data_IF_372943910213
#
_entry.id   IF_372943910213
#
_cell.length_a   1.000
_cell.length_b   1.000
_cell.length_c   1.000
_cell.angle_alpha   90.00
_cell.angle_beta   90.00
_cell.angle_gamma   90.00
#
_symmetry.space_group_name_H-M   'P 1'
#
loop_
_entity.id
_entity.type
_entity.pdbx_description
1 polymer ?
#
# COMPACT_ATOMS: atom_id res chain seq x y z
N UNK A 1 -6.21 -9.73 11.45
CA UNK A 1 -6.81 -8.47 10.70
C UNK A 1 -7.22 -7.51 12.00
N UNK A 2 -7.13 -6.24 11.82
CA UNK A 2 -7.86 -5.59 12.95
C UNK A 2 -9.42 -5.89 13.27
N UNK A 3 -10.35 -5.56 14.30
CA UNK A 3 -11.37 -5.48 14.17
C UNK A 3 -12.25 -4.56 13.43
N UNK A 4 -11.82 -3.20 13.18
CA UNK A 4 -12.45 -2.16 12.45
C UNK A 4 -12.93 -2.78 10.97
N UNK A 5 -14.27 -2.23 10.84
CA UNK A 5 -14.22 -2.69 9.20
C UNK A 5 -14.80 -1.83 8.40
N UNK A 6 -14.65 -1.62 7.25
CA UNK A 6 -15.05 -0.79 5.75
C UNK A 6 -15.97 -0.97 4.77
N UNK A 7 -16.95 -0.26 4.82
CA UNK A 7 -18.04 -1.39 3.58
C UNK A 7 -17.17 -0.98 2.32
N UNK A 8 -16.55 -1.76 1.64
CA UNK A 8 -16.21 -1.39 -0.03
C UNK A 8 -16.65 -1.96 -0.97
N UNK A 9 -17.98 -2.63 -0.65
CA UNK A 9 -19.29 -3.34 -2.01
C UNK A 9 -18.91 -2.41 -3.26
N UNK A 10 -18.98 -1.46 -3.24
CA UNK A 10 -19.14 -0.35 -4.33
C UNK A 10 -18.20 -0.41 -5.38
N UNK A 11 -16.63 -0.79 -4.51
CA UNK A 11 -15.85 -0.83 -5.34
C UNK A 11 -14.91 -1.48 -6.61
N UNK A 12 -14.73 -1.72 -7.71
CA UNK A 12 -14.47 -2.76 -8.64
C UNK A 12 -12.82 -2.37 -8.52
N UNK A 13 -12.65 -3.77 -8.44
CA UNK A 13 -11.06 -4.09 -8.48
C UNK A 13 -10.47 -4.65 -10.02
N UNK A 14 -11.15 -4.93 -10.97
CA UNK A 14 -11.24 -5.94 -11.99
C UNK A 14 -9.82 -5.77 -13.18
N UNK A 15 -9.21 -4.14 -12.84
CA UNK A 15 -7.63 -4.23 -13.53
C UNK A 15 -6.73 -4.69 -12.73
N UNK A 16 -6.38 -4.78 -11.39
CA UNK A 16 -5.39 -4.71 -10.52
C UNK A 16 -5.16 -6.75 -10.19
N UNK A 17 -4.68 -7.15 -11.18
CA UNK A 17 -3.89 -8.51 -11.19
C UNK A 17 -3.17 -8.69 -11.05
N UNK A 18 -2.28 -9.96 -10.56
CA UNK A 18 -0.97 -10.30 -10.16
C UNK A 18 0.14 -9.37 -10.82
N UNK A 19 -0.01 -9.76 -11.93
CA UNK A 19 0.85 -9.19 -13.52
C UNK A 19 0.98 -7.63 -13.20
N UNK A 20 -0.08 -6.95 -12.83
CA UNK A 20 -0.11 -5.20 -12.73
C UNK A 20 1.30 -5.19 -11.37
N UNK A 21 0.81 -5.76 -10.75
CA UNK A 21 1.80 -5.82 -9.75
C UNK A 21 3.64 -6.51 -9.27
N UNK A 22 3.58 -7.34 -10.73
CA UNK A 22 5.17 -8.08 -10.57
C UNK A 22 5.92 -6.89 -11.22
N UNK A 23 7.25 -7.28 -10.45
CA UNK A 23 8.42 -6.07 -10.13
C UNK A 23 8.98 -6.13 -11.70
N UNK A 24 8.74 -5.49 -12.41
CA UNK A 24 9.99 -5.32 -13.48
C UNK A 24 11.69 -5.29 -12.55
N UNK A 25 12.34 -6.70 -13.52
CA UNK A 25 13.61 -7.22 -13.58
C UNK A 25 14.05 -6.21 -14.20
N UNK A 26 15.31 -6.08 -14.12
CA UNK A 26 16.44 -5.88 -14.84
C UNK A 26 17.41 -6.86 -15.61
N UNK A 27 16.96 -6.56 -17.11
CA UNK A 27 17.89 -7.77 -17.81
C UNK A 27 19.39 -8.02 -16.68
N UNK A 28 19.45 -8.95 -17.07
CA UNK A 28 20.98 -9.99 -16.26
C UNK A 28 21.95 -9.15 -17.38
N UNK A 29 23.27 -8.14 -17.34
CA UNK A 29 23.81 -8.10 -17.50
C UNK A 29 24.76 -8.78 -17.06
N UNK A 30 26.00 -9.56 -18.60
CA UNK A 30 27.03 -10.57 -18.36
C UNK A 30 27.68 -10.37 -16.98
N UNK A 31 28.48 -11.07 -16.64
CA UNK A 31 29.03 -11.17 -15.14
C UNK A 31 30.65 -10.47 -15.19
N UNK A 32 31.19 -9.81 -16.01
CA UNK A 32 32.56 -9.39 -15.93
C UNK A 32 33.07 -8.09 -15.54
N UNK A 33 32.17 -7.01 -15.53
CA UNK A 33 32.48 -5.68 -15.34
C UNK A 33 31.14 -4.73 -15.07
N UNK A 34 31.29 -4.16 -13.69
CA UNK A 34 30.09 -3.54 -13.16
C UNK A 34 29.06 -4.12 -12.28
N UNK A 35 29.71 -4.87 -11.25
CA UNK A 35 28.90 -5.02 -9.71
C UNK A 35 29.21 -3.66 -8.56
N UNK A 36 29.97 -2.89 -9.41
CA UNK A 36 30.03 -1.51 -8.19
C UNK A 36 29.22 -0.48 -8.76
N UNK A 37 28.80 -0.25 -10.28
CA UNK A 37 28.17 0.72 -10.38
C UNK A 37 26.40 0.54 -10.95
N UNK A 38 26.41 -0.63 -10.25
CA UNK A 38 24.59 -0.32 -10.26
C UNK A 38 23.73 0.19 -9.39
N UNK A 39 23.76 1.35 -9.10
CA UNK A 39 22.84 2.24 -9.00
C UNK A 39 21.37 1.64 -9.35
N UNK A 40 20.82 0.94 -8.38
CA UNK A 40 19.18 0.98 -8.56
C UNK A 40 18.81 1.79 -8.91
N UNK A 41 18.74 1.69 -10.48
CA UNK A 41 17.18 3.09 -10.61
C UNK A 41 16.57 2.65 -10.38
N UNK A 42 15.52 4.03 -9.33
CA UNK A 42 14.53 3.83 -8.52
C UNK A 42 13.37 3.67 -9.89
N UNK A 43 12.64 3.03 -10.15
CA UNK A 43 11.82 2.83 -11.23
C UNK A 43 10.69 3.78 -11.19
N UNK A 44 10.78 4.75 -12.15
CA UNK A 44 10.06 5.69 -11.75
C UNK A 44 8.13 5.88 -11.75
N UNK A 45 7.92 6.04 -11.08
CA UNK A 45 6.40 5.80 -11.07
C UNK A 45 5.44 6.10 -12.10
N UNK A 46 5.21 4.86 -12.99
CA UNK A 46 4.25 5.26 -14.18
C UNK A 46 3.25 5.95 -14.19
N UNK A 47 2.57 7.04 -15.11
CA UNK A 47 1.63 7.83 -15.27
C UNK A 47 0.25 7.00 -15.23
N UNK A 48 0.23 5.71 -15.26
CA UNK A 48 -0.81 5.10 -15.68
C UNK A 48 -0.89 4.15 -14.02
N UNK A 49 0.43 4.02 -13.16
CA UNK A 49 0.10 3.56 -12.08
C UNK A 49 -0.23 5.18 -10.79
N UNK A 50 -0.16 6.32 -11.11
CA UNK A 50 -0.82 7.12 -10.56
C UNK A 50 -2.51 7.40 -10.83
N UNK A 51 -2.80 6.73 -11.51
CA UNK A 51 -4.53 7.23 -12.07
C UNK A 51 -5.31 6.24 -11.65
N UNK A 52 -4.37 4.85 -11.53
CA UNK A 52 -4.86 3.91 -10.79
C UNK A 52 -5.29 3.92 -9.61
N UNK A 53 -3.96 4.55 -8.68
CA UNK A 53 -4.28 5.02 -7.19
C UNK A 53 -5.19 6.45 -6.89
N UNK A 54 -5.45 7.35 -7.76
CA UNK A 54 -6.14 8.17 -7.41
C UNK A 54 -7.33 7.47 -7.66
N UNK A 55 -7.78 6.76 -8.90
CA UNK A 55 -9.10 6.15 -9.19
C UNK A 55 -9.62 5.15 -7.29
N UNK A 56 -8.83 4.34 -7.04
CA UNK A 56 -8.87 3.34 -6.26
C UNK A 56 -9.10 4.31 -4.81
N UNK A 57 -7.63 5.15 -4.41
CA UNK A 57 -7.61 5.84 -3.25
C UNK A 57 -9.40 7.13 -3.25
N UNK A 58 -9.53 7.75 -3.97
CA UNK A 58 -10.76 8.17 -4.25
C UNK A 58 -12.29 7.26 -3.76
N UNK A 59 -12.44 6.11 -4.28
CA UNK A 59 -13.35 5.29 -3.78
C UNK A 59 -13.09 4.82 -2.09
N UNK A 60 -12.21 4.57 -1.45
CA UNK A 60 -11.91 4.00 -0.27
C UNK A 60 -11.76 5.25 0.64
N UNK A 61 -11.82 6.93 0.47
CA UNK A 61 -11.82 8.28 1.03
C UNK A 61 -12.92 8.38 0.91
N UNK A 62 -14.07 8.32 -0.05
CA UNK A 62 -15.53 8.30 0.45
C UNK A 62 -16.05 7.24 1.42
N UNK A 63 -15.62 5.82 1.41
CA UNK A 63 -16.24 5.01 2.44
C UNK A 63 -15.81 5.45 3.93
N UNK A 64 -14.51 5.95 3.72
CA UNK A 64 -13.91 6.35 5.40
C UNK A 64 -14.56 7.81 5.51
N UNK A 65 -15.40 8.54 4.72
CA UNK A 65 -15.96 10.13 5.18
C UNK A 65 -17.36 9.39 5.26
N UNK A 66 -17.92 8.55 5.07
CA UNK A 66 -19.50 8.18 4.98
C UNK A 66 -19.38 7.20 6.89
N UNK A 67 -18.42 6.78 7.19
CA UNK A 67 -18.35 6.14 7.96
C UNK A 67 -18.26 7.53 9.90
N UNK A 68 -18.89 6.97 10.59
CA UNK A 68 -19.04 7.50 11.81
C UNK A 68 -17.65 8.00 12.66
N UNK A 69 -16.47 7.21 12.33
CA UNK A 69 -15.26 7.49 13.18
C UNK A 69 -13.94 8.10 11.89
N UNK A 70 -15.04 8.67 10.73
CA UNK A 70 -14.21 9.28 9.92
C UNK A 70 -13.11 10.28 10.58
N UNK A 71 -12.80 11.01 11.59
CA UNK A 71 -11.96 11.60 11.91
C UNK A 71 -10.95 11.22 12.75
N UNK A 72 -11.57 10.04 13.79
CA UNK A 72 -10.11 9.15 14.18
C UNK A 72 -9.88 8.24 12.98
N UNK A 73 -10.39 7.63 12.53
CA UNK A 73 -9.72 6.54 11.24
C UNK A 73 -8.90 7.71 10.38
N UNK A 74 -8.90 8.67 9.79
CA UNK A 74 -7.82 9.75 9.27
C UNK A 74 -6.63 9.56 10.41
N UNK A 75 -6.68 9.39 11.63
CA UNK A 75 -5.41 10.31 12.08
C UNK A 75 -4.53 8.65 12.52
N UNK A 76 -5.77 7.60 12.55
CA UNK A 76 -5.42 6.27 12.88
C UNK A 76 -4.51 5.46 11.64
N UNK A 77 -5.44 6.18 10.55
CA UNK A 77 -4.01 5.76 9.31
C UNK A 77 -3.06 6.37 9.11
N UNK A 78 -2.83 7.47 9.11
CA UNK A 78 -1.81 8.45 9.26
C UNK A 78 -0.78 7.91 10.47
N UNK A 79 -0.85 7.33 11.92
CA UNK A 79 -0.18 6.70 12.79
C UNK A 79 0.41 5.31 12.09
N UNK A 80 2.00 5.31 12.56
CA UNK A 80 2.43 4.44 12.34
C UNK A 80 1.97 3.13 13.78
N UNK A 81 2.01 2.09 13.22
CA UNK A 81 1.96 0.98 14.11
C UNK A 81 3.26 0.46 14.49
N UNK A 82 3.65 0.71 16.30
CA UNK A 82 4.37 0.69 17.23
C UNK A 82 4.33 -0.47 18.70
N UNK A 83 5.04 -1.22 18.61
CA UNK A 83 5.10 -1.57 20.23
C UNK A 83 6.06 -0.85 20.92
N UNK A 84 5.66 -0.69 22.40
CA UNK A 84 6.68 0.22 23.09
C UNK A 84 6.47 -0.81 24.37
N UNK A 85 7.00 -0.41 25.25
CA UNK A 85 7.80 -1.79 26.58
C UNK A 85 6.39 -1.55 27.01
N UNK A 86 6.46 -3.12 27.53
CA UNK A 86 5.19 -3.30 28.26
C UNK A 86 3.75 -3.92 27.33
N UNK A 87 4.16 -3.92 26.09
CA UNK A 87 2.98 -3.67 25.05
C UNK A 87 3.35 -5.54 24.68
N UNK A 88 2.67 -6.31 25.37
CA UNK A 88 3.00 -7.83 24.85
C UNK A 88 1.89 -7.90 23.33
N UNK A 89 1.75 -8.60 22.20
CA UNK A 89 1.59 -8.85 21.19
C UNK A 89 0.39 -9.77 21.21
N UNK A 90 0.44 -10.69 22.26
CA UNK A 90 0.05 -11.82 22.54
C UNK A 90 -1.24 -11.12 23.54
N UNK A 91 -1.36 -10.25 24.05
CA UNK A 91 -2.51 -10.10 24.90
C UNK A 91 -3.32 -8.58 24.29
N UNK A 92 -2.52 -8.18 22.60
CA UNK A 92 -3.71 -7.30 22.07
C UNK A 92 -4.84 -7.91 21.30
N UNK A 93 -5.67 -7.38 21.46
CA UNK A 93 -6.99 -7.38 20.35
C UNK A 93 -6.98 -6.92 19.39
N UNK A 94 -6.84 -7.19 18.32
CA UNK A 94 -6.44 -6.80 16.72
C UNK A 94 -7.80 -6.83 16.29
#
# INVERSE_FOLDING_TARGET
GTSTKLDLSTAKFDNLDDKYFKRVRPAKKNAEKDIFDSKKEKTPLSDKRREVQRSTDAVVLNAIKASADRRLLRQYLKSRFQLWNGVLPHKLKF
#
